data_IF_406381961153
#
_entry.id   IF_406381961153
#
_cell.length_a   1.000
_cell.length_b   1.000
_cell.length_c   1.000
_cell.angle_alpha   90.00
_cell.angle_beta   90.00
_cell.angle_gamma   90.00
#
_symmetry.space_group_name_H-M   'P 1'
#
loop_
_entity.id
_entity.type
_entity.pdbx_description
1 polymer ?
#
# COMPACT_ATOMS: atom_id res chain seq x y z
N UNK A 1 -1.57 -34.66 7.71
CA UNK A 1 -0.60 -33.23 7.97
C UNK A 1 -1.07 -32.06 7.29
N UNK A 2 -0.36 -31.00 8.34
CA UNK A 2 -0.75 -29.62 8.33
C UNK A 2 -0.03 -28.73 7.25
N UNK A 3 -0.06 -28.52 6.45
CA UNK A 3 0.75 -27.65 4.84
C UNK A 3 1.37 -26.93 6.32
N UNK A 4 2.14 -26.59 5.90
CA UNK A 4 3.58 -25.12 6.16
C UNK A 4 2.26 -23.89 6.00
N UNK A 5 1.83 -22.51 6.42
CA UNK A 5 1.74 -21.73 6.27
C UNK A 5 2.08 -20.70 5.19
N UNK A 6 1.91 -20.52 4.12
CA UNK A 6 2.39 -20.08 2.41
C UNK A 6 2.72 -18.81 2.75
N UNK A 7 3.24 -18.38 3.76
CA UNK A 7 3.03 -16.53 4.59
C UNK A 7 3.23 -16.84 5.51
N UNK A 8 4.56 -16.17 6.42
CA UNK A 8 4.40 -15.87 7.36
C UNK A 8 4.82 -14.39 7.75
N UNK A 9 4.08 -13.83 9.11
CA UNK A 9 4.45 -12.63 9.64
C UNK A 9 5.90 -12.40 9.70
N UNK A 10 6.17 -10.84 8.88
CA UNK A 10 7.77 -10.98 9.14
C UNK A 10 8.54 -9.70 9.32
N UNK A 11 7.04 -8.71 9.90
CA UNK A 11 7.37 -7.70 10.35
C UNK A 11 5.41 -7.02 10.60
N UNK A 12 5.70 -6.39 12.00
CA UNK A 12 4.75 -6.02 12.69
C UNK A 12 4.22 -5.54 13.69
N UNK A 13 3.85 -4.38 13.98
CA UNK A 13 3.74 -3.34 15.38
C UNK A 13 2.00 -3.34 15.58
N UNK A 14 1.55 -3.00 16.98
CA UNK A 14 0.58 -2.23 17.47
C UNK A 14 0.55 -0.65 17.05
N UNK A 15 -1.22 -0.62 16.72
CA UNK A 15 -1.83 0.09 16.13
C UNK A 15 -1.71 0.23 14.23
N UNK A 16 -3.10 -0.01 14.25
CA UNK A 16 -3.39 0.52 12.67
C UNK A 16 -3.37 2.07 12.52
N UNK A 17 -3.24 2.39 11.05
CA UNK A 17 -3.28 3.97 10.80
C UNK A 17 -3.23 4.28 9.71
N UNK A 18 -4.42 4.55 9.00
CA UNK A 18 -4.24 5.34 7.87
C UNK A 18 -4.56 6.78 7.69
N UNK A 19 -4.71 7.21 7.09
CA UNK A 19 -4.94 8.57 6.43
C UNK A 19 -5.69 9.23 5.41
N UNK A 20 -6.46 8.81 4.54
CA UNK A 20 -6.68 9.82 3.29
C UNK A 20 -6.35 11.49 3.45
N UNK A 21 -6.16 11.59 2.30
CA UNK A 21 -4.97 13.12 1.51
C UNK A 21 -5.96 13.34 0.49
N UNK A 22 -6.74 14.38 0.35
CA UNK A 22 -7.12 15.15 -0.64
C UNK A 22 -6.38 15.80 -1.24
N UNK A 23 -6.13 16.01 -2.61
CA UNK A 23 -5.34 17.07 -3.39
C UNK A 23 -5.91 17.95 -4.59
N UNK A 24 -5.62 19.43 -5.03
CA UNK A 24 -5.76 18.99 -6.35
C UNK A 24 -5.59 18.08 -7.52
N UNK A 25 -6.17 18.21 -8.67
CA UNK A 25 -5.94 17.19 -9.48
C UNK A 25 -4.26 17.29 -10.35
N UNK A 26 -3.73 16.28 -10.07
CA UNK A 26 -2.52 16.21 -10.35
C UNK A 26 -1.94 15.37 -11.02
N UNK A 27 -0.84 15.46 -12.29
CA UNK A 27 -0.32 14.26 -12.58
C UNK A 27 0.95 14.12 -11.45
N UNK A 28 1.18 12.19 -11.44
CA UNK A 28 1.77 11.49 -10.77
C UNK A 28 2.99 12.19 -10.79
N UNK A 29 3.43 12.42 -11.71
CA UNK A 29 4.77 12.96 -11.62
C UNK A 29 4.89 14.14 -10.62
N UNK A 30 3.54 14.99 -10.41
CA UNK A 30 3.73 16.14 -10.11
C UNK A 30 3.51 15.59 -8.37
N UNK A 31 2.78 14.65 -7.76
CA UNK A 31 2.56 14.09 -6.48
C UNK A 31 4.08 13.29 -6.42
N UNK A 32 4.98 13.43 -6.95
CA UNK A 32 6.15 12.27 -6.76
C UNK A 32 6.95 13.35 -6.82
N UNK A 33 7.47 14.47 -7.25
CA UNK A 33 7.89 15.79 -7.03
C UNK A 33 7.85 16.23 -5.81
N UNK A 34 6.61 16.47 -5.60
CA UNK A 34 5.95 17.16 -3.97
C UNK A 34 6.24 16.22 -2.69
N UNK A 35 6.23 14.71 -2.68
CA UNK A 35 6.37 13.46 -1.57
C UNK A 35 8.04 13.79 -1.26
N UNK A 36 8.77 14.09 -2.72
CA UNK A 36 9.93 13.18 -2.90
C UNK A 36 10.64 14.68 -2.08
N UNK A 37 10.28 16.00 -2.35
CA UNK A 37 10.77 17.46 -1.35
C UNK A 37 10.55 17.12 0.22
N UNK A 38 9.24 16.61 0.32
CA UNK A 38 8.39 16.25 1.44
C UNK A 38 9.88 15.44 2.23
N UNK A 39 10.28 13.87 1.62
CA UNK A 39 10.82 12.92 2.37
C UNK A 39 12.28 13.43 2.83
N UNK A 40 13.12 14.68 1.87
CA UNK A 40 13.90 14.99 2.04
C UNK A 40 14.45 16.02 2.73
N UNK A 41 12.84 17.18 3.19
CA UNK A 41 13.40 17.77 4.30
C UNK A 41 12.97 17.29 5.62
N UNK A 42 12.05 16.66 5.76
CA UNK A 42 11.83 15.77 6.97
C UNK A 42 12.08 14.17 7.26
N UNK A 43 12.83 13.56 6.43
CA UNK A 43 13.33 12.68 7.08
C UNK A 43 12.47 11.75 7.14
N UNK A 44 11.19 11.62 6.83
CA UNK A 44 10.12 11.11 7.31
C UNK A 44 10.31 10.07 5.96
N UNK A 45 9.48 8.50 5.87
CA UNK A 45 9.10 7.91 4.94
C UNK A 45 7.75 8.42 4.57
N UNK A 46 7.39 7.97 3.48
CA UNK A 46 5.56 7.39 3.12
C UNK A 46 5.39 6.89 2.44
N UNK A 47 4.17 6.03 3.06
CA UNK A 47 3.72 4.70 2.28
C UNK A 47 1.90 5.26 1.91
N UNK A 48 2.12 4.96 0.52
CA UNK A 48 0.66 5.51 0.23
C UNK A 48 0.04 4.36 -1.13
N UNK A 49 -1.46 4.75 -0.99
CA UNK A 49 -2.00 3.98 -1.86
C UNK A 49 -2.42 5.43 -3.01
N UNK A 50 -2.46 5.56 -3.93
CA UNK A 50 -2.63 6.79 -4.80
C UNK A 50 -3.62 6.40 -6.04
N UNK A 51 -4.66 7.06 -5.80
CA UNK A 51 -6.17 6.96 -6.68
C UNK A 51 -5.89 8.33 -7.79
N UNK A 52 -6.51 7.96 -9.11
CA UNK A 52 -6.42 8.49 -9.91
C UNK A 52 -8.27 9.09 -10.04
N UNK A 53 -8.38 10.44 -10.63
CA UNK A 53 -9.84 10.75 -11.10
C UNK A 53 -10.22 10.00 -12.24
N UNK A 54 -11.26 9.34 -11.72
CA UNK A 54 -12.13 8.30 -13.13
C UNK A 54 -12.14 6.85 -12.55
N UNK A 55 -10.90 6.45 -12.06
CA UNK A 55 -11.52 4.93 -11.34
C UNK A 55 -11.17 3.93 -12.25
N UNK A 56 -10.75 4.37 -13.84
CA UNK A 56 -11.44 3.14 -14.56
C UNK A 56 -10.18 2.48 -15.57
N UNK A 57 -9.29 3.63 -15.95
CA UNK A 57 -7.82 3.26 -16.62
C UNK A 57 -6.68 2.55 -16.19
N UNK A 58 -6.69 1.04 -16.00
CA UNK A 58 -5.67 0.22 -16.29
C UNK A 58 -4.40 0.35 -17.24
N UNK A 59 -4.24 2.02 -18.11
CA UNK A 59 -3.70 1.85 -19.07
C UNK A 59 -2.03 2.02 -18.38
N UNK A 60 -1.49 0.84 -18.46
CA UNK A 60 -0.05 0.42 -17.62
C UNK A 60 0.89 0.84 -18.79
N UNK A 61 1.13 2.25 -19.59
CA UNK A 61 1.55 2.84 -20.27
C UNK A 61 2.99 3.56 -19.22
N UNK A 62 3.97 3.63 -19.23
CA UNK A 62 4.85 4.82 -17.95
C UNK A 62 4.39 5.60 -18.27
N UNK A 63 3.54 6.58 -18.54
CA UNK A 63 3.17 7.94 -18.53
C UNK A 63 1.35 7.91 -17.89
N UNK A 64 1.43 6.49 -17.32
CA UNK A 64 -0.24 6.23 -16.60
C UNK A 64 -1.13 7.67 -16.60
N UNK A 65 -1.85 8.44 -17.65
CA UNK A 65 -1.57 9.86 -17.11
C UNK A 65 -3.00 10.23 -16.87
N UNK A 66 -3.33 9.84 -15.60
CA UNK A 66 -4.80 10.27 -14.67
C UNK A 66 -3.86 10.97 -14.13
N UNK A 67 -4.86 11.96 -13.69
CA UNK A 67 -5.23 12.98 -12.46
C UNK A 67 -5.02 12.37 -11.29
N UNK A 68 -4.14 12.38 -10.59
CA UNK A 68 -4.56 11.97 -9.33
C UNK A 68 -5.42 13.04 -8.42
N UNK A 69 -6.12 12.53 -7.55
CA UNK A 69 -6.80 13.31 -6.67
C UNK A 69 -6.70 12.93 -5.08
N UNK A 70 -6.88 11.49 -4.27
CA UNK A 70 -6.65 11.12 -3.72
C UNK A 70 -5.20 10.49 -3.22
N UNK A 71 -4.60 10.13 -2.31
CA UNK A 71 -3.80 9.47 -1.46
C UNK A 71 -4.39 8.81 -0.09
N UNK A 72 -4.17 7.88 0.04
CA UNK A 72 -4.23 7.07 1.23
C UNK A 72 -3.09 6.32 2.07
N UNK A 73 -2.58 7.66 3.04
CA UNK A 73 -1.41 7.08 4.10
C UNK A 73 -1.89 6.24 4.10
N UNK A 74 -0.67 5.15 4.39
CA UNK A 74 -1.03 4.21 5.80
C UNK A 74 0.76 3.66 6.17
N UNK A 75 0.54 3.23 7.58
CA UNK A 75 1.79 2.64 8.02
C UNK A 75 2.17 1.02 8.01
N UNK A 76 3.13 1.40 7.09
CA UNK A 76 4.04 0.00 6.61
C UNK A 76 5.21 -0.12 7.77
N UNK A 77 5.15 -1.73 8.65
CA UNK A 77 6.11 -1.98 9.03
C UNK A 77 6.96 -2.83 8.19
N UNK A 78 8.89 -2.38 8.65
CA UNK A 78 9.54 -3.11 7.69
C UNK A 78 10.39 -3.83 9.05
N UNK A 79 11.20 -4.97 8.57
CA UNK A 79 12.11 -5.58 9.00
C UNK A 79 13.44 -4.54 9.37
N UNK A 80 13.62 -3.93 8.52
CA UNK A 80 15.13 -3.17 8.29
C UNK A 80 15.12 -1.74 9.20
N UNK A 81 13.69 -1.01 9.13
CA UNK A 81 13.48 -0.01 9.61
C UNK A 81 12.27 -0.02 10.88
N UNK A 82 11.81 -1.04 11.10
CA UNK A 82 10.70 -0.83 12.24
C UNK A 82 9.16 -0.17 11.40
N UNK A 83 8.58 0.14 12.48
CA UNK A 83 7.39 0.66 11.54
C UNK A 83 7.31 2.11 12.85
N UNK A 84 6.85 3.20 11.85
CA UNK A 84 6.83 4.39 12.96
C UNK A 84 5.59 4.54 13.68
N UNK A 85 6.11 4.98 14.93
CA UNK A 85 4.42 5.45 15.87
C UNK A 85 3.58 6.37 15.07
N UNK A 86 2.11 5.57 15.35
CA UNK A 86 0.90 6.13 14.59
C UNK A 86 0.91 7.52 14.61
N UNK A 87 1.33 8.18 15.95
CA UNK A 87 1.28 9.65 15.93
C UNK A 87 2.37 10.20 15.31
N UNK A 88 3.70 9.86 14.62
CA UNK A 88 4.39 9.81 13.60
C UNK A 88 4.23 10.11 12.61
N UNK A 89 3.24 8.97 12.27
CA UNK A 89 2.45 9.52 10.76
C UNK A 89 1.84 10.05 10.32
N UNK A 90 0.76 10.50 12.02
CA UNK A 90 -0.24 11.63 11.67
C UNK A 90 0.56 13.14 11.56
N UNK A 91 1.66 12.83 12.47
CA UNK A 91 2.35 14.23 11.73
C UNK A 91 2.99 14.41 10.78
N UNK A 92 3.92 13.49 10.36
CA UNK A 92 3.93 13.02 8.73
C UNK A 92 2.83 13.74 8.00
N UNK A 93 1.56 13.62 8.29
CA UNK A 93 0.45 14.12 7.17
C UNK A 93 0.34 15.23 7.07
N UNK A 94 0.47 15.71 8.38
CA UNK A 94 0.22 17.42 9.03
C UNK A 94 1.20 18.04 8.25
N UNK A 95 2.43 17.89 8.07
CA UNK A 95 3.68 18.17 7.82
C UNK A 95 3.92 18.04 6.29
N UNK A 96 3.57 17.27 5.62
CA UNK A 96 3.29 17.38 4.05
C UNK A 96 2.18 18.60 3.55
N UNK A 97 0.88 17.96 4.60
CA UNK A 97 -0.27 18.92 4.03
C UNK A 97 0.21 20.64 3.89
N UNK A 98 0.96 20.85 5.13
CA UNK A 98 1.41 22.05 5.43
C UNK A 98 2.66 22.32 4.06
N UNK A 99 3.27 21.45 3.79
CA UNK A 99 4.36 22.09 2.84
C UNK A 99 3.22 22.12 1.47
N UNK A 100 2.38 21.25 0.86
CA UNK A 100 1.63 21.02 -0.45
C UNK A 100 0.10 22.12 -0.53
N UNK A 101 -0.13 22.48 0.68
CA UNK A 101 -1.81 22.59 0.76
C UNK A 101 -2.42 21.37 0.18
N UNK A 102 -2.37 20.06 0.34
CA UNK A 102 -2.91 19.06 0.59
C UNK A 102 -4.05 18.82 1.81
N UNK A 103 -5.01 18.33 1.81
CA UNK A 103 -5.63 18.62 2.91
C UNK A 103 -6.44 16.91 3.11
N UNK A 104 -5.51 17.04 4.57
CA UNK A 104 -5.96 15.57 5.02
C UNK A 104 -7.43 15.19 5.74
N UNK A 105 -7.74 14.18 5.25
CA UNK A 105 -9.33 13.87 6.07
C UNK A 105 -9.38 12.24 6.47
N UNK A 106 -8.79 12.67 7.55
CA UNK A 106 -8.70 11.43 8.37
C UNK A 106 -10.52 10.40 8.82
N UNK A 107 -10.99 11.60 8.86
CA UNK A 107 -12.93 11.13 8.80
C UNK A 107 -13.41 9.88 8.12
N UNK A 108 -12.56 10.13 6.75
CA UNK A 108 -12.44 9.23 5.31
C UNK A 108 -11.72 8.08 5.81
N UNK A 109 -11.46 7.93 6.38
CA UNK A 109 -10.68 6.42 6.66
C UNK A 109 -11.03 5.48 6.98
N UNK A 110 -11.12 4.39 6.04
CA UNK A 110 -11.88 3.27 6.37
C UNK A 110 -12.12 2.97 8.28
N UNK A 111 -13.15 2.06 8.64
CA UNK A 111 -13.11 1.95 10.15
C UNK A 111 -13.29 0.77 9.80
N UNK A 112 -12.88 -0.35 10.63
CA UNK A 112 -12.90 -1.72 11.23
C UNK A 112 -11.88 -2.46 10.04
N UNK A 113 -12.15 -4.38 10.22
CA UNK A 113 -11.86 -4.92 9.23
C UNK A 113 -10.26 -4.95 8.71
N UNK A 114 -9.85 -5.17 7.63
CA UNK A 114 -8.83 -5.06 7.25
C UNK A 114 -8.28 -4.66 6.17
N UNK A 115 -7.25 -3.82 5.86
CA UNK A 115 -7.57 -2.91 4.38
C UNK A 115 -5.60 -3.69 4.02
N UNK A 116 -5.85 -3.91 2.89
CA UNK A 116 -4.52 -4.48 2.35
C UNK A 116 -4.09 -3.97 0.55
N UNK A 117 -3.01 -3.76 0.20
CA UNK A 117 -2.63 -3.38 -0.73
C UNK A 117 -2.26 -4.47 -1.71
N UNK A 118 -2.46 -5.22 -2.78
CA UNK A 118 -1.54 -5.98 -3.58
C UNK A 118 -1.47 -5.06 -4.67
N UNK A 119 0.16 -5.57 -4.80
CA UNK A 119 0.78 -5.47 -6.34
C UNK A 119 0.04 -6.46 -7.36
N UNK A 120 0.13 -5.34 -8.54
CA UNK A 120 -0.54 -6.61 -9.61
C UNK A 120 0.93 -7.24 -10.23
N UNK A 121 2.03 -7.11 -9.92
CA UNK A 121 3.28 -7.64 -10.57
C UNK A 121 3.51 -9.16 -9.53
N UNK A 122 3.74 -9.59 -10.08
CA UNK A 122 4.53 -10.82 -9.55
C UNK A 122 5.69 -10.72 -8.56
N UNK A 123 6.00 -10.87 -7.48
CA UNK A 123 7.72 -10.51 -6.86
C UNK A 123 7.67 -9.29 -7.08
N UNK A 124 9.08 -9.03 -7.15
CA UNK A 124 9.78 -8.06 -7.17
C UNK A 124 10.92 -7.44 -8.70
N UNK A 125 11.06 -8.37 -9.29
CA UNK A 125 11.84 -8.16 -10.48
C UNK A 125 11.24 -7.56 -11.46
N UNK A 126 12.11 -6.39 -12.38
CA UNK A 126 11.34 -5.70 -13.32
C UNK A 126 11.12 -6.58 -14.48
N UNK A 127 9.94 -6.80 -15.05
CA UNK A 127 9.53 -7.35 -16.50
C UNK A 127 8.76 -8.16 -15.96
N UNK A 128 8.71 -9.01 -14.08
CA UNK A 128 7.98 -9.89 -14.19
C UNK A 128 6.17 -9.65 -14.59
N UNK A 129 5.89 -10.66 -14.81
CA UNK A 129 4.52 -11.14 -14.66
C UNK A 129 3.47 -10.05 -14.52
N UNK A 130 2.43 -9.03 -14.74
CA UNK A 130 1.78 -8.15 -14.12
C UNK A 130 0.50 -8.47 -14.73
N UNK A 131 -0.26 -8.87 -13.64
CA UNK A 131 -1.74 -9.23 -13.65
C UNK A 131 -2.56 -7.89 -14.14
N UNK A 132 -3.46 -8.89 -14.22
CA UNK A 132 -4.93 -7.28 -14.41
C UNK A 132 -5.76 -7.20 -13.43
N UNK A 133 -6.38 -6.15 -12.42
CA UNK A 133 -7.03 -5.76 -11.01
C UNK A 133 -8.20 -7.00 -11.13
N UNK A 134 -8.96 -6.99 -12.54
CA UNK A 134 -9.72 -8.39 -13.06
C UNK A 134 -9.71 -9.66 -12.70
N UNK A 135 -8.42 -9.82 -12.74
CA UNK A 135 -7.34 -11.01 -12.01
C UNK A 135 -7.71 -11.28 -10.87
N UNK A 136 -7.12 -10.30 -10.00
CA UNK A 136 -7.14 -10.05 -8.58
C UNK A 136 -8.38 -10.17 -8.34
N UNK A 137 -9.30 -9.51 -8.67
CA UNK A 137 -10.48 -9.57 -7.88
C UNK A 137 -11.52 -11.33 -7.74
N UNK A 138 -10.87 -12.03 -9.31
CA UNK A 138 -11.61 -13.01 -9.41
C UNK A 138 -10.77 -14.01 -8.27
N UNK A 139 -9.72 -13.96 -8.56
CA UNK A 139 -8.82 -14.98 -7.05
C UNK A 139 -9.48 -14.69 -6.16
N UNK A 140 -10.05 -13.35 -5.46
CA UNK A 140 -10.74 -13.27 -4.00
C UNK A 140 -12.21 -13.97 -4.20
N UNK A 141 -12.33 -14.54 -4.64
CA UNK A 141 -13.77 -15.39 -5.18
C UNK A 141 -14.68 -14.47 -5.39
N UNK A 142 -16.09 -15.21 -5.11
CA UNK A 142 -17.43 -15.36 -5.00
C UNK A 142 -18.10 -13.74 -3.74
N UNK A 143 -16.90 -13.91 -3.11
CA UNK A 143 -17.77 -13.25 -1.91
C UNK A 143 -17.60 -11.69 -1.63
N UNK A 144 -18.16 -11.18 -2.62
CA UNK A 144 -18.28 -9.67 -3.18
C UNK A 144 -19.18 -8.55 -2.09
N UNK A 145 -20.04 -9.39 -1.23
CA UNK A 145 -20.83 -8.77 -0.39
C UNK A 145 -19.39 -8.27 0.85
N UNK A 146 -18.63 -9.24 0.98
CA UNK A 146 -17.35 -9.33 2.31
C UNK A 146 -16.29 -8.38 2.23
N UNK A 147 -16.08 -7.86 0.87
CA UNK A 147 -14.97 -6.58 0.44
C UNK A 147 -15.00 -6.29 -0.66
N UNK A 148 -14.29 -5.02 -0.61
CA UNK A 148 -14.39 -4.12 -1.70
C UNK A 148 -12.92 -3.78 -2.33
N UNK A 149 -12.72 -3.32 -3.44
CA UNK A 149 -11.19 -3.31 -4.12
C UNK A 149 -11.55 -1.71 -5.44
N UNK A 150 -10.03 -1.06 -5.15
CA UNK A 150 -10.11 -0.02 -6.03
C UNK A 150 -8.52 -0.28 -6.22
N UNK A 151 -8.88 0.19 -7.90
CA UNK A 151 -7.15 0.37 -8.48
C UNK A 151 -6.46 1.48 -7.78
N UNK A 152 -5.15 1.34 -7.52
CA UNK A 152 -4.15 2.29 -7.35
C UNK A 152 -2.58 2.20 -7.58
N UNK A 153 -2.10 3.24 -7.72
CA UNK A 153 -0.66 2.92 -7.22
C UNK A 153 -0.11 3.05 -6.23
N UNK A 154 1.05 1.91 -5.38
CA UNK A 154 0.89 1.74 -3.87
C UNK A 154 2.36 1.97 -4.14
N UNK A 155 3.22 2.99 -3.61
CA UNK A 155 3.96 3.46 -3.29
C UNK A 155 4.65 3.24 -2.24
N UNK A 156 5.90 3.53 -1.77
CA UNK A 156 6.53 3.77 -0.81
C UNK A 156 7.98 4.46 -0.98
N UNK A 157 7.71 5.69 -0.67
CA UNK A 157 9.54 6.81 -0.48
C UNK A 157 9.74 7.06 0.69
N UNK A 158 11.02 6.94 0.35
CA UNK A 158 12.01 6.60 1.39
C UNK A 158 13.56 7.42 1.58
N UNK A 159 14.09 8.31 2.10
CA UNK A 159 15.42 8.63 1.96
C UNK A 159 16.61 7.67 2.30
N UNK A 160 17.32 7.53 1.55
CA UNK A 160 18.78 6.54 1.75
C UNK A 160 20.02 7.44 0.82
N UNK A 161 20.43 7.79 1.91
CA UNK A 161 21.45 9.02 2.19
C UNK A 161 21.26 10.33 1.61
N UNK A 162 21.39 10.85 0.62
CA UNK A 162 20.97 12.73 0.09
C UNK A 162 19.84 12.06 -0.84
N UNK A 163 19.51 10.85 -1.19
CA UNK A 163 18.51 10.69 -2.56
C UNK A 163 17.03 10.23 -1.75
N UNK A 164 15.92 10.05 -2.26
CA UNK A 164 14.88 9.48 -2.06
C UNK A 164 14.09 8.27 -3.38
N UNK A 165 14.49 6.61 -2.47
CA UNK A 165 14.25 5.83 -2.87
C UNK A 165 12.74 5.53 -3.13
N UNK A 166 12.40 5.21 -4.22
CA UNK A 166 10.93 5.25 -4.87
C UNK A 166 10.95 3.89 -5.35
N UNK A 167 9.41 3.03 -4.46
CA UNK A 167 8.78 2.06 -5.27
C UNK A 167 7.97 2.35 -5.65
N UNK A 168 7.25 2.11 -6.78
CA UNK A 168 5.92 2.35 -7.56
C UNK A 168 5.74 0.98 -8.03
N UNK A 169 4.21 0.88 -8.11
CA UNK A 169 3.58 -0.04 -8.97
C UNK A 169 2.09 -0.13 -8.87
N UNK A 170 1.57 -0.76 -10.19
CA UNK A 170 0.39 -0.91 -10.27
C UNK A 170 -0.33 -1.95 -9.02
N UNK A 171 -1.65 -1.60 -8.40
CA UNK A 171 -1.98 -2.84 -7.32
C UNK A 171 -3.79 -2.49 -7.34
N UNK A 172 -4.15 -3.13 -6.26
CA UNK A 172 -5.25 -3.16 -5.89
C UNK A 172 -5.22 -3.08 -4.63
N UNK A 173 -6.37 -1.80 -3.70
CA UNK A 173 -6.27 -1.64 -2.63
C UNK A 173 -7.94 -2.35 -2.06
N UNK A 174 -7.41 -3.69 -1.27
CA UNK A 174 -9.07 -4.09 -0.70
C UNK A 174 -9.28 -3.70 0.08
N UNK A 175 -9.92 -3.59 0.91
CA UNK A 175 -10.94 -3.35 2.54
C UNK A 175 -11.88 -4.11 2.43
N UNK A 176 -11.83 -5.26 3.24
CA UNK A 176 -12.52 -5.97 3.89
C UNK A 176 -12.70 -6.56 5.76
N UNK A 177 -13.64 -7.74 5.49
CA UNK A 177 -13.95 -7.85 7.12
C UNK A 177 -12.68 -8.62 7.04
N UNK A 178 -12.73 -9.27 8.73
CA UNK A 178 -11.16 -9.49 8.89
C UNK A 178 -11.11 -11.04 8.54
N UNK A 179 -12.17 -12.01 9.24
CA UNK A 179 -12.20 -13.41 8.41
C UNK A 179 -12.48 -13.09 6.90
N UNK A 180 -11.73 -12.12 5.68
CA UNK A 180 -11.41 -12.68 4.65
C UNK A 180 -10.05 -12.81 4.47
N UNK A 181 -9.09 -12.31 5.44
CA UNK A 181 -7.79 -12.45 5.21
C UNK A 181 -7.15 -13.80 4.75
N UNK A 182 -7.49 -14.99 5.18
CA UNK A 182 -7.20 -16.13 4.14
C UNK A 182 -7.24 -16.26 3.01
N UNK A 183 -8.14 -15.43 2.02
CA UNK A 183 -9.03 -15.65 1.07
C UNK A 183 -7.90 -14.99 -0.17
N UNK A 184 -8.16 -13.23 0.62
CA UNK A 184 -6.63 -12.03 0.57
C UNK A 184 -5.51 -12.84 0.01
N UNK A 185 -4.72 -13.54 1.59
CA UNK A 185 -3.73 -14.42 0.77
C UNK A 185 -3.42 -15.60 0.37
N UNK A 186 -4.74 -16.01 0.18
CA UNK A 186 -4.84 -17.01 -1.09
C UNK A 186 -4.65 -16.25 -2.81
N UNK A 187 -5.59 -15.07 -2.45
CA UNK A 187 -5.09 -14.46 -3.79
C UNK A 187 -3.68 -13.76 -3.97
N UNK A 188 -3.65 -13.46 -2.97
CA UNK A 188 -1.99 -12.89 -3.19
C UNK A 188 -0.98 -13.73 -3.35
N UNK A 189 -1.22 -15.17 -2.95
CA UNK A 189 -0.27 -16.46 -3.30
C UNK A 189 -0.82 -16.64 -5.36
N UNK A 190 -2.05 -16.70 -5.41
CA UNK A 190 -2.14 -17.22 -6.91
C UNK A 190 -1.93 -16.27 -8.07
N UNK A 191 -1.53 -14.78 -7.48
CA UNK A 191 -0.94 -13.88 -8.17
C UNK A 191 0.28 -13.20 -7.65
N UNK A 192 1.29 -14.36 -7.31
CA UNK A 192 2.55 -14.83 -7.28
C UNK A 192 2.73 -13.30 -6.54
N UNK A 193 2.51 -12.60 -5.14
CA UNK A 193 3.21 -11.63 -4.53
C UNK A 193 4.55 -12.19 -3.60
N UNK A 194 5.33 -11.44 -3.72
CA UNK A 194 6.43 -12.38 -2.28
C UNK A 194 6.21 -11.57 -1.10
N UNK A 195 5.16 -10.18 -0.84
CA UNK A 195 5.23 -9.35 -0.08
C UNK A 195 3.60 -8.68 0.37
N UNK A 196 2.76 -8.65 1.24
CA UNK A 196 2.15 -7.69 1.35
C UNK A 196 1.73 -7.01 2.95
N UNK A 197 1.43 -5.41 2.93
CA UNK A 197 0.96 -5.09 4.39
C UNK A 197 -0.58 -5.54 4.20
N UNK A 198 -0.24 -5.60 5.72
CA UNK A 198 -2.09 -5.85 6.41
C UNK A 198 -2.41 -4.58 7.15
N UNK A 199 -3.18 -3.67 7.14
CA UNK A 199 -3.81 -3.28 8.07
C UNK A 199 -4.84 -3.09 8.67
N UNK A 200 -4.87 -4.26 9.96
CA UNK A 200 -6.10 -4.58 10.69
C UNK A 200 -6.58 -3.60 11.79
N UNK A 201 -8.00 -2.81 11.09
CA UNK A 201 -8.01 -2.13 11.69
C UNK A 201 -8.90 -2.65 13.06
N UNK A 202 -9.76 -3.96 12.60
CA UNK A 202 -10.49 -4.47 13.68
C UNK A 202 -9.78 -4.98 15.04
N UNK A 203 -8.10 -5.60 14.85
CA UNK A 203 -7.37 -5.78 15.87
C UNK A 203 -6.22 -4.24 16.05
N UNK A 204 -6.45 -3.22 15.41
CA UNK A 204 -5.54 -2.36 15.86
C UNK A 204 -3.71 -2.55 15.74
N UNK A 205 -3.62 -3.28 14.42
CA UNK A 205 -2.71 -3.74 14.72
C UNK A 205 -2.10 -3.38 12.69
N UNK A 206 -0.77 -3.59 12.64
CA UNK A 206 -0.61 -3.58 10.94
C UNK A 206 0.82 -4.57 11.10
N UNK A 207 0.60 -5.34 10.16
CA UNK A 207 1.65 -6.08 9.76
C UNK A 207 1.86 -6.62 8.58
N UNK A 208 3.08 -7.01 7.99
CA UNK A 208 3.72 -7.54 6.55
C UNK A 208 3.83 -9.23 6.75
N UNK A 209 2.66 -9.97 6.16
CA UNK A 209 3.63 -11.02 5.56
C UNK A 209 4.32 -11.02 4.62
N UNK A 210 5.16 -11.99 3.98
CA UNK A 210 5.88 -12.74 2.78
C UNK A 210 6.19 -13.74 3.22
N UNK A 211 6.17 -14.32 1.72
CA UNK A 211 6.20 -16.15 1.09
C UNK A 211 7.14 -16.59 1.97
N UNK A 212 6.87 -18.21 2.69
CA UNK A 212 7.98 -18.31 3.41
C UNK A 212 9.21 -18.99 3.34
N UNK A 213 9.60 -19.18 1.94
CA UNK A 213 10.50 -18.93 0.99
C UNK A 213 11.56 -17.59 0.85
N UNK A 214 11.09 -16.63 1.37
CA UNK A 214 11.72 -14.96 0.64
C UNK A 214 12.00 -14.44 2.49
N UNK A 215 10.97 -15.30 3.05
CA UNK A 215 11.34 -14.26 4.78
C UNK A 215 12.91 -15.17 4.95
N UNK A 216 14.05 -15.65 4.15
CA UNK A 216 15.34 -16.36 5.27
C UNK A 216 16.32 -15.38 4.20
N UNK A 217 16.08 -14.28 3.39
CA UNK A 217 17.25 -14.54 2.98
C UNK A 217 17.84 -13.36 1.79
N UNK A 218 16.90 -12.28 1.70
CA UNK A 218 17.26 -10.91 1.12
C UNK A 218 16.96 -9.93 1.76
N UNK A 219 17.90 -8.67 2.21
CA UNK A 219 17.42 -7.87 2.72
C UNK A 219 16.67 -7.09 1.47
N UNK A 220 15.56 -6.73 1.69
CA UNK A 220 14.55 -5.59 0.68
C UNK A 220 14.79 -4.26 1.41
#
# INVERSE_FOLDING_TARGET
>A
MSAAPDYAEVAGASGAWTCPIVLPPASFARVRADVTAFVLATRRPLDAFVFAVGGGGTGGGEDGGGDVAELLAYRDPSRTFGAPPTAACATAVRALAASTGWRPAPQRAPVGGVLVGLGLREGYAVGAPEHRPGEMARALGAHRACWSARVARIVSARRIGDTVRWYDEAGVVVHARTGMLPFITAAARACGQDRFVVTDLALSRTYALARAGNAAGRPG
#
